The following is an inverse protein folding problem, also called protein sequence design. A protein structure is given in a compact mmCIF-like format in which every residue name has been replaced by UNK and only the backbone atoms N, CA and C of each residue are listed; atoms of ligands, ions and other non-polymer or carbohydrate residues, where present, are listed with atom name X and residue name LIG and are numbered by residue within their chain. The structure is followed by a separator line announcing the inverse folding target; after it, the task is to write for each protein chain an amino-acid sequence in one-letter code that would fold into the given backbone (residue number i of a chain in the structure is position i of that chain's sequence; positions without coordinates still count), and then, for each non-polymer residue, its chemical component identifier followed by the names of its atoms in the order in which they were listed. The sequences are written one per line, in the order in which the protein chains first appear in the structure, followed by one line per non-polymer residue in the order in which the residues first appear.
data_IF_486349180907
#
_entry.id   IF_486349180907
#
_cell.length_a   1.000
_cell.length_b   1.000
_cell.length_c   1.000
_cell.angle_alpha   90.00
_cell.angle_beta   90.00
_cell.angle_gamma   90.00
#
_symmetry.space_group_name_H-M   'P 1'
#
loop_
_entity.id
_entity.type
_entity.pdbx_description
1 polymer ?
#
# COMPACT_ATOMS: atom_id res chain seq x y z
N UNK A 1 24.57 -3.57 -2.46
CA UNK A 1 23.75 -4.48 -1.83
C UNK A 1 23.49 -4.40 -0.50
N UNK A 2 23.82 -3.71 0.38
CA UNK A 2 23.37 -3.10 2.17
C UNK A 2 21.89 -2.09 1.75
N UNK A 3 21.92 -1.36 0.73
CA UNK A 3 20.70 -0.62 0.65
C UNK A 3 19.20 -1.72 0.69
N UNK A 4 19.48 -2.54 -0.71
CA UNK A 4 18.76 -3.35 -1.05
C UNK A 4 18.15 -4.21 -0.10
N UNK A 5 18.56 -4.63 1.18
CA UNK A 5 18.12 -5.45 2.39
C UNK A 5 17.27 -4.39 2.74
N UNK A 6 17.22 -3.05 2.90
CA UNK A 6 16.54 -2.06 3.87
C UNK A 6 15.10 -2.12 3.30
N UNK A 7 14.98 -1.68 1.73
CA UNK A 7 14.39 -1.63 0.81
C UNK A 7 13.49 -3.09 0.79
N UNK A 8 13.59 -3.94 1.11
CA UNK A 8 12.96 -5.22 0.88
C UNK A 8 12.58 -5.37 2.44
N UNK A 9 13.28 -5.21 3.53
CA UNK A 9 12.63 -4.95 4.69
C UNK A 9 10.56 -4.12 5.08
N UNK A 10 11.42 -2.89 4.35
CA UNK A 10 10.55 -1.71 4.27
C UNK A 10 8.99 -2.53 3.70
N UNK A 11 9.36 -2.90 2.03
CA UNK A 11 8.15 -3.62 1.46
C UNK A 11 7.74 -4.74 2.43
N UNK A 12 8.44 -5.66 3.12
CA UNK A 12 7.87 -6.63 3.87
C UNK A 12 7.30 -6.28 4.88
N UNK A 13 7.81 -5.40 6.01
CA UNK A 13 6.82 -5.25 7.06
C UNK A 13 5.40 -4.46 6.28
N UNK A 14 5.32 -3.55 5.61
CA UNK A 14 4.06 -2.39 4.80
C UNK A 14 3.34 -4.24 4.48
N UNK A 15 3.60 -5.06 3.79
CA UNK A 15 3.14 -6.58 3.01
C UNK A 15 2.31 -7.31 4.50
N UNK A 16 3.05 -7.44 5.49
CA UNK A 16 2.93 -8.05 6.53
C UNK A 16 1.88 -7.97 7.32
N UNK A 17 1.68 -6.04 7.76
CA UNK A 17 0.80 -4.94 8.67
C UNK A 17 -0.43 -5.26 7.34
N UNK A 18 -0.31 -4.85 6.64
CA UNK A 18 -1.85 -5.25 5.57
C UNK A 18 -2.17 -5.98 5.37
N UNK A 19 -1.60 -7.36 5.33
CA UNK A 19 -2.21 -8.23 5.32
C UNK A 19 -2.12 -9.05 6.44
N UNK A 20 -2.03 -9.03 7.23
CA UNK A 20 -2.70 -9.38 8.82
C UNK A 20 -3.67 -8.45 9.79
N UNK A 21 -3.66 -7.52 9.56
CA UNK A 21 -4.49 -6.61 10.15
C UNK A 21 -5.42 -6.05 9.75
N UNK A 22 -5.60 -5.71 8.68
CA UNK A 22 -6.91 -5.04 7.50
C UNK A 22 -7.70 -5.57 7.82
N UNK A 23 -7.85 -7.03 7.36
CA UNK A 23 -9.17 -7.88 7.51
C UNK A 23 -9.91 -7.81 9.12
N UNK A 24 -9.02 -8.09 9.59
CA UNK A 24 -9.53 -8.29 11.34
C UNK A 24 -10.20 -6.79 11.42
N UNK A 25 -9.45 -5.41 10.91
CA UNK A 25 -10.32 -4.21 11.62
C UNK A 25 -11.05 -4.03 10.93
N UNK A 26 -11.54 -4.78 9.62
CA UNK A 26 -12.52 -4.54 8.77
C UNK A 26 -13.89 -5.06 9.25
N UNK A 27 -13.53 -6.78 9.60
CA UNK A 27 -14.23 -7.25 10.07
C UNK A 27 -14.82 -6.95 11.37
N UNK A 28 -14.35 -6.49 12.06
CA UNK A 28 -14.82 -5.69 13.55
C UNK A 28 -15.66 -4.15 13.66
N UNK A 29 -15.18 -3.54 12.74
CA UNK A 29 -15.71 -1.80 12.66
C UNK A 29 -16.02 -1.96 10.95
N UNK A 30 -16.16 -2.59 10.49
CA UNK A 30 -16.85 -2.71 8.98
C UNK A 30 -15.77 -1.37 8.17
N UNK A 31 -16.57 -0.65 7.16
CA UNK A 31 -15.89 0.56 6.72
C UNK A 31 -14.91 1.67 7.38
N UNK A 32 -15.38 1.46 8.71
CA UNK A 32 -14.60 2.53 9.41
C UNK A 32 -13.36 1.79 9.51
N UNK A 33 -13.38 0.46 10.24
CA UNK A 33 -12.38 -0.29 10.83
C UNK A 33 -11.31 -0.10 9.02
N UNK A 34 -11.87 -0.19 8.08
CA UNK A 34 -10.84 -0.34 6.82
C UNK A 34 -10.04 1.00 6.78
N UNK A 35 -11.32 2.28 7.08
CA UNK A 35 -10.30 3.50 6.81
C UNK A 35 -9.50 4.08 7.86
N UNK A 36 -9.21 3.26 9.31
CA UNK A 36 -8.76 3.52 10.09
C UNK A 36 -7.84 2.52 10.12
N UNK A 37 -7.64 1.20 9.49
CA UNK A 37 -6.74 0.18 9.05
C UNK A 37 -5.50 1.35 8.24
N UNK A 38 -6.37 2.02 7.17
CA UNK A 38 -5.72 2.86 6.09
C UNK A 38 -4.90 4.31 6.43
N UNK A 39 -5.24 4.74 7.51
CA UNK A 39 -4.51 5.74 8.00
C UNK A 39 -3.83 5.68 9.14
N UNK A 40 -3.81 4.38 10.17
CA UNK A 40 -2.94 3.70 10.91
C UNK A 40 -1.51 2.84 10.12
N UNK A 41 -1.86 2.16 9.40
CA UNK A 41 -0.84 1.22 8.70
C UNK A 41 -0.33 1.67 7.54
N UNK A 42 -0.64 2.53 6.92
CA UNK A 42 -0.22 2.81 5.79
C UNK A 42 0.41 4.49 6.23
N UNK A 43 -0.18 5.34 6.66
CA UNK A 43 0.57 6.59 7.28
C UNK A 43 1.75 5.85 8.27
N UNK A 44 1.58 5.28 9.08
CA UNK A 44 2.87 5.13 9.96
C UNK A 44 3.60 4.25 9.35
N UNK A 45 3.74 3.37 8.33
CA UNK A 45 4.95 2.56 7.69
C UNK A 45 5.11 3.30 6.51
N UNK A 46 4.43 4.21 5.77
CA UNK A 46 5.22 5.62 5.16
C UNK A 46 6.03 6.39 5.95
N UNK A 47 5.51 6.69 7.21
CA UNK A 47 6.55 7.11 7.96
C UNK A 47 7.64 7.02 8.22
N UNK A 48 7.52 5.30 9.32
CA UNK A 48 8.80 5.06 9.12
C UNK A 48 9.46 4.46 8.18
N UNK A 49 9.45 3.89 6.91
CA UNK A 49 10.00 3.34 5.80
C UNK A 49 10.68 5.12 5.44
N UNK A 50 9.94 5.89 5.07
CA UNK A 50 10.47 7.09 4.66
C UNK A 50 11.85 7.92 5.46
N UNK A 51 11.35 7.91 6.73
CA UNK A 51 12.46 8.90 8.32
C UNK A 51 13.31 7.87 8.49
N UNK A 52 12.68 6.53 8.13
CA UNK A 52 14.41 5.74 8.43
C UNK A 52 14.85 5.38 7.32
N UNK A 53 14.67 5.50 6.10
CA UNK A 53 14.81 5.68 4.81
C UNK A 53 15.53 4.07 4.53
N UNK A 54 14.23 3.32 4.88
CA UNK A 54 14.28 1.79 4.68
C UNK A 54 13.69 1.53 3.12
N UNK A 55 12.67 2.59 2.70
CA UNK A 55 12.27 2.50 1.30
C UNK A 55 13.01 4.05 0.76
N UNK A 56 13.45 4.03 -0.46
CA UNK A 56 14.11 5.12 -0.77
C UNK A 56 12.69 6.55 -1.92
N UNK A 57 12.63 6.97 -1.24
CA UNK A 57 12.20 8.10 -1.97
C UNK A 57 13.22 9.37 -2.42
N UNK A 58 12.81 9.57 -3.82
CA UNK A 58 13.49 11.15 -4.24
C UNK A 58 12.93 11.92 -3.82
N UNK A 59 13.11 13.36 -3.74
CA UNK A 59 12.13 14.52 -3.19
C UNK A 59 11.18 14.47 -4.15
N UNK A 60 10.90 14.21 -5.07
CA UNK A 60 9.86 14.22 -6.20
C UNK A 60 9.52 12.85 -6.77
N UNK A 61 9.59 12.22 -6.35
CA UNK A 61 8.27 10.73 -6.64
C UNK A 61 7.48 10.80 -5.55
N UNK A 62 6.31 10.21 -5.99
CA UNK A 62 5.05 9.89 -5.62
C UNK A 62 5.16 9.01 -4.36
N UNK A 63 3.81 8.51 -3.41
CA UNK A 63 3.84 7.98 -2.36
C UNK A 63 3.53 6.77 -2.31
N UNK A 64 3.69 5.89 -3.72
CA UNK A 64 3.25 4.81 -4.44
C UNK A 64 4.18 3.38 -4.39
N UNK A 65 5.53 4.14 -3.99
CA UNK A 65 6.47 2.94 -3.68
C UNK A 65 6.00 1.78 -2.74
N UNK A 66 5.52 2.06 -1.93
CA UNK A 66 5.04 0.78 -0.94
C UNK A 66 4.01 0.19 -1.33
N UNK A 67 3.26 0.82 -2.54
CA UNK A 67 1.92 0.40 -2.96
C UNK A 67 2.22 -1.21 -3.77
N UNK A 68 3.41 -1.28 -4.09
CA UNK A 68 3.10 -2.46 -5.05
C UNK A 68 4.07 -3.48 -4.34
N UNK A 69 5.18 -3.42 -3.40
CA UNK A 69 5.09 -4.13 -2.17
C UNK A 69 4.06 -4.75 -1.67
N UNK A 70 3.14 -3.72 -1.20
CA UNK A 70 1.76 -4.52 -0.15
C UNK A 70 0.89 -5.37 -1.12
N UNK A 71 1.13 -4.99 -2.85
CA UNK A 71 0.08 -5.24 -3.97
C UNK A 71 0.86 -6.85 -4.05
N UNK A 72 2.59 -6.97 -4.24
CA UNK A 72 2.77 -8.35 -3.95
C UNK A 72 3.19 -9.47 -3.36
N UNK A 73 3.10 -8.86 -2.28
CA UNK A 73 2.40 -9.70 -0.81
C UNK A 73 1.18 -10.42 -0.78
N UNK A 74 -0.01 -9.16 -1.49
CA UNK A 74 -1.06 -10.20 -1.05
C UNK A 74 -0.96 -10.90 -2.27
N UNK A 75 -0.55 -10.65 -3.61
CA UNK A 75 -0.96 -11.92 -4.82
C UNK A 75 -0.09 -13.37 -4.35
N UNK A 76 1.26 -13.35 -3.66
CA UNK A 76 1.73 -13.96 -3.34
C UNK A 76 1.20 -14.95 -2.24
N UNK A 77 0.34 -13.93 -1.19
CA UNK A 77 0.25 -14.90 0.18
C UNK A 77 -1.55 -15.27 -0.63
N UNK A 78 -2.14 -15.05 -1.80
CA UNK A 78 -3.54 -15.60 -1.62
C UNK A 78 -3.35 -16.38 -2.74
N UNK A 79 -2.57 -16.42 -4.11
CA UNK A 79 -2.24 -17.51 -4.82
C UNK A 79 -1.38 -18.66 -4.04
N UNK A 80 -0.73 -19.27 -2.90
CA UNK A 80 -0.21 -19.59 -2.37
C UNK A 80 -1.24 -20.59 -1.45
N UNK A 81 -2.33 -19.25 -0.94
CA UNK A 81 -3.40 -20.39 0.08
C UNK A 81 -4.46 -20.58 -0.85
N UNK A 82 -4.75 -20.36 -2.24
CA UNK A 82 -6.36 -20.48 -2.89
C UNK A 82 -5.46 -20.98 -4.06
N UNK A 83 -4.72 -21.21 -4.85
CA UNK A 83 -3.84 -21.32 -5.62
C UNK A 83 -4.58 -19.54 -7.01
N UNK A 84 -4.42 -20.28 -8.05
CA UNK A 84 -5.06 -19.41 -8.69
C UNK A 84 -6.41 -18.75 -9.34
N UNK A 85 -7.25 -19.33 -8.67
CA UNK A 85 -8.64 -19.15 -8.70
C UNK A 85 -8.60 -18.18 -7.73
N UNK A 86 -7.89 -17.78 -6.73
CA UNK A 86 -7.95 -16.43 -5.76
C UNK A 86 -7.55 -15.68 -6.48
N UNK A 87 -7.04 -15.61 -7.16
CA UNK A 87 -6.04 -14.47 -7.53
C UNK A 87 -6.62 -14.19 -8.69
N UNK A 88 -7.40 -15.08 -9.37
CA UNK A 88 -9.12 -14.68 -10.15
C UNK A 88 -10.12 -14.22 -9.74
N UNK A 89 -10.48 -14.35 -8.93
CA UNK A 89 -11.77 -13.68 -7.77
C UNK A 89 -11.19 -12.14 -7.58
N UNK A 90 -9.84 -12.12 -6.92
CA UNK A 90 -9.83 -10.57 -6.44
C UNK A 90 -9.32 -9.60 -7.77
N UNK A 91 -9.76 -9.53 -9.15
CA UNK A 91 -9.56 -8.92 -10.17
C UNK A 91 -10.66 -8.01 -10.11
N UNK A 92 -12.17 -7.75 -9.73
CA UNK A 92 -13.14 -7.35 -9.30
C UNK A 92 -11.83 -5.99 -8.19
N UNK A 93 -11.28 -6.30 -7.06
CA UNK A 93 -10.64 -5.37 -6.12
C UNK A 93 -9.68 -5.12 -7.09
N UNK A 94 -8.90 -5.47 -7.86
CA UNK A 94 -7.76 -4.49 -8.82
C UNK A 94 -8.28 -3.68 -9.43
N UNK A 95 -9.27 -4.01 -9.77
CA UNK A 95 -10.00 -2.55 -10.80
C UNK A 95 -10.67 -1.64 -9.99
N UNK A 96 -11.20 -1.41 -8.48
CA UNK A 96 -11.39 -0.78 -7.58
C UNK A 96 -10.01 0.03 -7.09
N UNK A 97 -9.42 -0.82 -6.74
CA UNK A 97 -7.66 -0.30 -5.95
C UNK A 97 -6.98 0.80 -7.71
N UNK A 98 -6.70 0.49 -8.85
CA UNK A 98 -6.51 1.17 -9.79
C UNK A 98 -7.32 2.26 -9.72
N UNK A 99 -8.60 2.26 -9.77
CA UNK A 99 -9.38 3.35 -10.03
C UNK A 99 -9.26 4.28 -8.86
N UNK A 100 -9.04 3.94 -8.13
CA UNK A 100 -8.74 4.49 -6.48
C UNK A 100 -7.46 5.54 -6.67
N UNK A 101 -6.54 4.79 -7.15
CA UNK A 101 -5.09 5.20 -7.36
C UNK A 101 -5.01 6.21 -8.45
N UNK A 102 -5.75 5.63 -9.72
CA UNK A 102 -5.87 7.33 -10.35
C UNK A 102 -6.48 8.11 -10.03
N UNK A 103 -7.63 8.33 -9.24
CA UNK A 103 -8.10 9.28 -8.82
C UNK A 103 -7.26 10.24 -7.42
N UNK A 104 -6.44 9.41 -6.70
CA UNK A 104 -5.23 9.82 -5.70
C UNK A 104 -4.28 10.54 -6.50
N UNK A 105 -3.79 9.95 -7.66
CA UNK A 105 -2.95 10.99 -8.50
C UNK A 105 -3.10 11.85 -8.94
N UNK A 106 -4.46 11.97 -9.32
CA UNK A 106 -4.93 13.44 -10.31
C UNK A 106 -5.20 14.70 -8.65
N UNK A 107 -5.62 13.88 -7.73
CA UNK A 107 -5.85 15.07 -6.41
C UNK A 107 -4.40 15.71 -6.19
N UNK A 108 -3.07 14.33 -5.90
CA UNK A 108 -1.99 15.32 -5.46
C UNK A 108 -1.52 15.83 -6.78
N UNK A 109 -1.68 15.08 -8.01
CA UNK A 109 -0.96 16.46 -9.08
C UNK A 109 -1.76 17.96 -8.90
N UNK A 110 -3.00 17.96 -9.23
CA UNK A 110 -4.04 19.39 -9.13
C UNK A 110 -3.97 20.51 -7.56
N UNK A 111 -3.28 19.80 -6.58
CA UNK A 111 -2.86 20.32 -5.49
C UNK A 111 -1.44 20.73 -5.25
N UNK A 112 -0.38 19.96 -6.24
CA UNK A 112 0.96 20.47 -6.42
C UNK A 112 1.08 21.42 -6.85
N UNK A 113 -0.29 21.50 -8.68
CA UNK A 113 -0.48 22.67 -9.26
C UNK A 113 -0.90 23.93 -8.60
N UNK A 114 -1.59 23.81 -8.02
CA UNK A 114 -2.22 25.08 -7.13
C UNK A 114 -0.89 25.85 -5.95
N UNK A 115 -0.24 25.08 -5.51
CA UNK A 115 0.78 25.55 -4.79
C UNK A 115 2.28 26.45 -5.50
N UNK A 116 1.94 25.95 -7.18
CA UNK A 116 3.10 26.62 -7.91
C UNK A 116 2.25 27.77 -8.59
N UNK A 117 1.27 28.33 -8.51
CA UNK A 117 0.00 29.74 -8.62
C UNK A 117 0.38 30.87 -7.77
#
# INVERSE_FOLDING_TARGET
MKHNIFNVLGFLLSGLFVMSIWGPMYDELGLIGGMLASGVIIGLFWNINHNMKLIMNEEKLSFIDMALGIATAGIVRDFLQTGVDGVYKSFPTFIVVLLGGCIGGIMAYTSEREEMN
#
